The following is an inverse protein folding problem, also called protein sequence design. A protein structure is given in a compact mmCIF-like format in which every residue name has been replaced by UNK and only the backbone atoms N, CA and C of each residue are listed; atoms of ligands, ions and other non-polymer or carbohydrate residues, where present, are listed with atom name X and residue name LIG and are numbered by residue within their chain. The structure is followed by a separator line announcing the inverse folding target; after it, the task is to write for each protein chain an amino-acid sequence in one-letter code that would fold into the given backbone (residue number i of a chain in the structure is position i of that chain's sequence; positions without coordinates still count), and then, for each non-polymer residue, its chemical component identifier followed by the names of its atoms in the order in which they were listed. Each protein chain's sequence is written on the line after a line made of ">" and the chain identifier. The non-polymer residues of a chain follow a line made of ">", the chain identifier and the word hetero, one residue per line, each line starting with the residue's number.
data_IF_061735767691
#
_entry.id   IF_061735767691
#
_cell.length_a   1.000
_cell.length_b   1.000
_cell.length_c   1.000
_cell.angle_alpha   90.00
_cell.angle_beta   90.00
_cell.angle_gamma   90.00
#
_symmetry.space_group_name_H-M   'P 1'
#
loop_
_entity.id
_entity.type
_entity.pdbx_description
1 polymer ?
#
# COMPACT_ATOMS: atom_id res chain seq x y z
N UNK A 1 -13.43 22.99 30.97
CA UNK A 1 -13.96 23.93 30.93
C UNK A 1 -12.03 24.71 31.55
N UNK A 2 -11.66 25.45 30.53
CA UNK A 2 -10.89 26.58 30.92
C UNK A 2 -11.29 27.13 32.25
N UNK A 3 -10.16 27.43 33.32
CA UNK A 3 -10.22 28.20 34.08
C UNK A 3 -10.36 29.88 33.46
N UNK A 4 -10.95 31.10 35.09
CA UNK A 4 -11.17 32.11 34.45
C UNK A 4 -9.68 32.45 34.50
N UNK A 5 -8.86 33.00 33.40
CA UNK A 5 -7.74 33.79 33.49
C UNK A 5 -6.33 33.43 32.66
N UNK A 6 -6.73 32.59 31.91
CA UNK A 6 -5.98 31.89 31.04
C UNK A 6 -6.09 32.44 29.71
N UNK A 7 -5.05 33.60 29.24
CA UNK A 7 -5.25 33.75 28.00
C UNK A 7 -4.19 33.36 26.98
N UNK A 8 -4.90 32.35 26.04
CA UNK A 8 -3.91 31.52 25.37
C UNK A 8 -3.00 32.64 24.04
N UNK A 9 -1.89 32.38 24.26
CA UNK A 9 -1.27 33.60 23.26
C UNK A 9 -0.95 32.74 22.11
N UNK A 10 -1.02 32.65 21.19
CA UNK A 10 -1.20 32.02 20.41
C UNK A 10 0.23 32.87 19.78
N UNK A 11 1.56 32.66 19.27
CA UNK A 11 2.20 32.96 18.40
C UNK A 11 1.92 33.12 17.01
N UNK A 12 1.57 34.45 16.37
CA UNK A 12 1.18 33.67 14.63
C UNK A 12 2.34 32.85 14.24
N UNK A 13 1.91 31.52 13.63
CA UNK A 13 2.71 30.87 13.22
C UNK A 13 2.87 31.98 11.39
N UNK A 14 4.90 32.23 11.19
CA UNK A 14 4.92 32.34 10.01
C UNK A 14 3.97 32.10 8.93
N UNK A 15 3.43 32.83 8.02
CA UNK A 15 3.07 32.52 6.41
C UNK A 15 4.09 31.80 5.69
N UNK A 16 3.31 30.60 5.78
CA UNK A 16 3.99 29.58 4.63
C UNK A 16 3.87 30.17 3.18
N UNK A 17 5.07 29.73 2.96
CA UNK A 17 5.01 30.61 1.33
C UNK A 17 5.60 29.31 0.35
N UNK A 18 4.86 28.96 -0.84
CA UNK A 18 5.79 28.19 -1.55
C UNK A 18 6.05 28.75 -3.40
N UNK A 19 6.95 28.61 -3.70
CA UNK A 19 7.56 28.92 -4.92
C UNK A 19 7.37 27.70 -6.07
N UNK A 20 6.55 27.95 -6.89
CA UNK A 20 6.51 27.46 -8.45
C UNK A 20 6.04 27.83 -9.70
N UNK A 21 7.00 27.12 -11.04
CA UNK A 21 6.55 27.77 -12.33
C UNK A 21 4.76 28.30 -12.67
N UNK A 22 4.76 28.97 -12.94
CA UNK A 22 3.27 29.55 -13.15
C UNK A 22 2.69 28.46 -14.49
N UNK A 23 3.28 27.41 -14.88
CA UNK A 23 3.04 26.37 -16.00
C UNK A 23 3.31 24.95 -14.83
N UNK A 24 3.31 24.82 -14.14
CA UNK A 24 3.87 24.04 -13.50
C UNK A 24 2.58 22.90 -13.02
N UNK A 25 1.06 23.77 -13.01
CA UNK A 25 -0.08 22.75 -12.99
C UNK A 25 -0.50 21.64 -14.69
N UNK A 26 -0.01 23.07 -15.28
CA UNK A 26 -0.16 22.54 -17.01
C UNK A 26 0.84 21.47 -17.19
N UNK A 27 2.37 20.91 -16.87
CA UNK A 27 2.97 20.05 -16.66
C UNK A 27 2.23 18.86 -16.41
N UNK A 28 1.86 18.63 -14.68
CA UNK A 28 1.80 17.95 -13.78
C UNK A 28 -0.11 17.25 -14.64
N UNK A 29 -0.73 18.00 -15.38
CA UNK A 29 -2.15 17.79 -16.07
C UNK A 29 -1.92 17.66 -17.53
N UNK A 30 -0.63 17.64 -18.00
CA UNK A 30 -0.85 17.28 -19.58
C UNK A 30 -1.82 18.23 -20.03
N UNK A 31 -2.15 19.67 -19.54
CA UNK A 31 -3.18 20.37 -20.27
C UNK A 31 -2.98 21.72 -20.27
N UNK A 32 -2.99 22.81 -21.03
CA UNK A 32 -2.68 23.79 -20.93
C UNK A 32 -3.89 25.08 -20.37
N UNK A 33 -3.95 25.07 -18.86
CA UNK A 33 -4.99 25.89 -18.29
C UNK A 33 -4.03 27.49 -18.42
N UNK A 34 -2.83 27.70 -18.57
CA UNK A 34 -2.54 28.91 -18.60
C UNK A 34 -2.05 29.84 -16.87
N UNK A 35 -1.32 30.84 -16.93
CA UNK A 35 -1.51 31.26 -15.20
C UNK A 35 -2.79 32.14 -14.60
N UNK A 36 -3.29 32.97 -15.50
CA UNK A 36 -4.29 33.79 -15.08
C UNK A 36 -5.53 32.53 -14.39
N UNK A 37 -5.58 31.24 -15.17
CA UNK A 37 -6.53 30.60 -14.52
C UNK A 37 -6.00 29.85 -13.25
N UNK A 38 -4.35 29.32 -13.35
CA UNK A 38 -3.84 29.23 -12.45
C UNK A 38 -3.70 30.23 -10.85
N UNK A 39 -3.40 31.18 -11.57
CA UNK A 39 -3.47 32.44 -9.93
C UNK A 39 -5.04 32.60 -9.88
N UNK A 40 -5.81 32.05 -10.54
CA UNK A 40 -7.71 32.58 -10.16
C UNK A 40 -7.76 31.48 -9.42
N UNK A 41 -7.67 30.38 -9.39
CA UNK A 41 -8.32 29.01 -8.88
C UNK A 41 -7.12 29.06 -6.69
N UNK A 42 -5.73 29.44 -7.26
CA UNK A 42 -5.32 29.62 -6.13
C UNK A 42 -5.77 30.89 -5.54
N UNK A 43 -6.24 31.66 -5.83
CA UNK A 43 -6.45 32.76 -4.73
C UNK A 43 -8.41 32.44 -4.37
N UNK A 44 -9.26 31.65 -5.08
CA UNK A 44 -10.17 30.74 -4.70
C UNK A 44 -10.26 30.22 -3.48
N UNK A 45 -8.85 29.02 -3.38
CA UNK A 45 -8.70 28.81 -2.14
C UNK A 45 -7.72 29.49 -0.72
N UNK A 46 -8.00 30.70 -1.39
CA UNK A 46 -7.57 31.33 -0.02
C UNK A 46 -6.24 31.78 0.31
N UNK A 47 -4.91 31.55 -0.80
CA UNK A 47 -3.97 32.02 -1.35
C UNK A 47 -3.52 33.31 -1.65
N UNK A 48 -2.67 33.85 -1.24
CA UNK A 48 -2.56 35.17 -2.02
C UNK A 48 -1.43 34.99 -3.32
N UNK A 49 -1.25 35.54 -4.17
CA UNK A 49 -0.63 34.89 -5.62
C UNK A 49 0.24 36.41 -5.68
N UNK A 50 1.83 35.81 -5.72
CA UNK A 50 2.75 36.94 -6.61
C UNK A 50 3.62 36.35 -7.62
N UNK A 51 4.01 37.15 -8.63
CA UNK A 51 4.93 36.92 -9.69
C UNK A 51 4.63 36.65 -11.25
N UNK A 52 5.25 36.34 -11.78
CA UNK A 52 4.85 35.99 -13.50
C UNK A 52 5.27 34.74 -13.98
N UNK A 53 6.48 34.35 -14.41
CA UNK A 53 6.81 33.19 -14.70
C UNK A 53 6.64 31.86 -13.52
N UNK A 54 7.64 32.35 -12.29
CA UNK A 54 7.51 32.33 -10.94
C UNK A 54 6.56 32.73 -10.12
N UNK A 55 5.76 31.98 -9.85
CA UNK A 55 5.01 32.24 -8.43
C UNK A 55 5.17 31.84 -7.49
N UNK A 56 5.01 33.12 -6.69
CA UNK A 56 5.07 32.97 -5.25
C UNK A 56 3.84 32.74 -4.15
N UNK A 57 3.57 31.93 -3.79
CA UNK A 57 1.86 30.97 -3.11
C UNK A 57 2.43 31.42 -1.27
N UNK A 58 1.39 32.70 -1.05
CA UNK A 58 1.56 32.27 0.79
C UNK A 58 0.22 31.66 0.50
N UNK A 59 0.32 30.81 1.56
CA UNK A 59 -0.77 29.75 1.92
C UNK A 59 -1.77 30.26 3.25
N UNK A 60 -2.92 29.84 3.03
CA UNK A 60 -3.41 30.73 3.91
C UNK A 60 -3.45 29.18 5.33
N UNK A 61 -3.97 29.93 6.76
CA UNK A 61 -3.22 29.30 7.50
C UNK A 61 -3.91 27.76 8.27
N UNK A 62 -5.21 27.72 7.65
CA UNK A 62 -6.28 26.64 7.80
C UNK A 62 -6.09 25.56 6.70
N UNK A 63 -4.93 25.97 5.61
CA UNK A 63 -4.59 24.89 4.66
C UNK A 63 -3.19 24.23 4.88
N UNK A 64 -2.93 23.59 6.13
CA UNK A 64 -1.79 23.09 6.64
C UNK A 64 -1.37 21.75 5.36
N UNK A 65 -2.13 21.37 4.77
CA UNK A 65 -1.92 20.22 3.31
C UNK A 65 -1.73 20.94 2.05
N UNK A 66 -1.56 22.08 1.86
CA UNK A 66 -1.03 23.06 0.97
C UNK A 66 0.68 22.87 1.37
N UNK A 67 1.58 22.27 0.99
CA UNK A 67 3.15 21.92 1.65
C UNK A 67 4.04 21.62 0.41
N UNK A 68 3.72 21.80 -0.79
CA UNK A 68 4.73 21.79 -2.16
C UNK A 68 3.79 22.08 -3.24
N UNK A 69 4.83 22.19 -4.49
CA UNK A 69 4.20 22.76 -5.25
C UNK A 69 3.13 21.81 -6.04
N UNK A 70 2.59 20.32 -5.84
CA UNK A 70 2.27 19.56 -6.21
C UNK A 70 0.47 19.71 -5.60
N UNK A 71 0.71 20.08 -4.60
CA UNK A 71 -0.56 20.33 -3.07
C UNK A 71 -1.34 21.52 -4.54
N UNK A 72 -0.27 22.90 -4.86
CA UNK A 72 -1.15 23.61 -5.28
C UNK A 72 -1.84 23.16 -6.97
N UNK A 73 -0.60 22.49 -7.58
CA UNK A 73 -1.48 22.08 -8.73
C UNK A 73 -2.78 20.94 -8.66
N UNK A 74 -2.84 20.25 -7.61
CA UNK A 74 -3.70 19.18 -7.50
C UNK A 74 -4.92 20.39 -7.30
N UNK A 75 -4.90 21.52 -6.78
CA UNK A 75 -6.12 22.54 -6.25
C UNK A 75 -6.55 23.11 -7.82
N UNK A 76 -5.77 23.94 -8.34
CA UNK A 76 -5.96 23.80 -9.90
C UNK A 76 -6.44 23.03 -10.51
N UNK A 77 -5.87 21.74 -10.98
CA UNK A 77 -6.64 20.54 -11.39
C UNK A 77 -8.03 20.22 -10.91
N UNK A 78 -7.89 19.64 -9.79
CA UNK A 78 -9.55 19.50 -9.10
C UNK A 78 -10.70 20.35 -9.19
N UNK A 79 -10.45 21.79 -9.23
CA UNK A 79 -10.83 23.11 -9.42
C UNK A 79 -11.28 23.44 -11.16
N UNK A 80 -10.31 22.92 -11.72
CA UNK A 80 -11.04 23.15 -12.97
C UNK A 80 -11.16 21.57 -13.85
N UNK A 81 -11.57 20.81 -12.78
CA UNK A 81 -12.15 19.44 -13.16
C UNK A 81 -11.33 18.07 -13.92
N UNK A 82 -11.08 17.24 -13.17
CA UNK A 82 -10.51 16.56 -12.80
C UNK A 82 -11.10 15.45 -14.42
N UNK A 83 -12.38 15.09 -14.79
CA UNK A 83 -12.93 14.76 -15.91
C UNK A 83 -12.24 15.50 -16.97
N UNK A 84 -11.76 16.43 -17.29
CA UNK A 84 -11.40 17.21 -18.57
C UNK A 84 -9.69 16.68 -19.12
N UNK A 85 -9.37 16.05 -17.83
CA UNK A 85 -7.51 15.36 -17.85
C UNK A 85 -7.85 14.59 -18.93
N UNK A 86 -7.05 14.62 -20.44
CA UNK A 86 -6.70 13.97 -21.27
C UNK A 86 -6.43 12.46 -20.98
N UNK A 87 -7.05 11.62 -21.11
CA UNK A 87 -6.49 9.97 -21.37
C UNK A 87 -5.19 9.96 -22.40
N UNK A 88 -4.07 9.91 -21.62
CA UNK A 88 -2.69 10.11 -22.90
C UNK A 88 -2.19 8.78 -22.17
N UNK A 89 -2.07 7.81 -23.05
CA UNK A 89 -1.01 6.40 -22.88
C UNK A 89 0.44 6.81 -22.56
N UNK A 90 1.40 7.14 -21.85
CA UNK A 90 2.51 7.29 -21.90
C UNK A 90 3.30 6.10 -22.78
N UNK A 91 4.70 6.60 -23.71
CA UNK A 91 5.15 5.41 -23.96
C UNK A 91 6.26 5.12 -23.37
N UNK A 92 6.23 3.83 -22.30
CA UNK A 92 7.28 3.15 -21.29
C UNK A 92 8.49 2.67 -21.97
N UNK A 93 9.66 2.81 -21.46
CA UNK A 93 10.51 1.96 -22.04
C UNK A 93 10.28 0.75 -22.08
N UNK A 94 11.01 -0.20 -23.35
CA UNK A 94 11.04 -1.67 -23.55
C UNK A 94 11.43 -2.41 -22.16
N UNK A 95 10.36 -3.40 -21.16
CA UNK A 95 10.58 -4.08 -20.23
C UNK A 95 11.37 -5.18 -20.34
N UNK A 96 11.76 -5.87 -19.70
CA UNK A 96 12.23 -6.91 -19.84
C UNK A 96 11.02 -8.79 -19.95
N UNK A 97 9.78 -8.06 -19.44
CA UNK A 97 8.64 -9.08 -19.08
C UNK A 97 9.35 -9.76 -17.87
N UNK A 98 8.58 -10.82 -18.09
CA UNK A 98 8.63 -11.65 -16.80
C UNK A 98 10.02 -11.93 -16.45
N UNK A 99 10.22 -12.01 -14.76
CA UNK A 99 11.75 -13.10 -14.19
C UNK A 99 11.83 -14.45 -14.49
N UNK A 100 12.75 -15.17 -14.27
CA UNK A 100 12.83 -16.09 -14.61
C UNK A 100 11.57 -17.32 -13.52
N UNK A 101 12.35 -16.31 -12.35
CA UNK A 101 11.15 -17.07 -11.11
C UNK A 101 9.58 -16.76 -11.12
N UNK A 102 8.94 -15.88 -11.96
CA UNK A 102 7.62 -15.72 -12.27
C UNK A 102 7.22 -16.30 -13.31
N UNK A 103 7.72 -16.59 -14.47
CA UNK A 103 7.96 -17.79 -15.29
C UNK A 103 7.63 -19.53 -14.83
N UNK A 104 8.88 -19.60 -13.94
CA UNK A 104 8.66 -20.64 -13.12
C UNK A 104 7.47 -21.20 -12.34
N UNK A 105 7.02 -20.34 -11.66
CA UNK A 105 5.69 -20.50 -10.74
C UNK A 105 4.58 -20.28 -11.51
N UNK A 106 4.56 -19.77 -12.31
CA UNK A 106 3.51 -19.42 -13.86
C UNK A 106 3.72 -21.42 -14.41
N UNK A 107 4.51 -21.57 -15.18
CA UNK A 107 4.66 -23.64 -15.00
C UNK A 107 4.29 -24.25 -14.42
N UNK A 108 4.92 -24.31 -12.90
CA UNK A 108 4.56 -25.73 -12.10
C UNK A 108 3.32 -25.17 -11.62
N UNK A 109 2.27 -24.00 -11.69
CA UNK A 109 0.89 -24.19 -11.91
C UNK A 109 0.13 -24.82 -12.64
N UNK A 110 0.39 -24.31 -13.58
CA UNK A 110 0.13 -24.89 -14.58
C UNK A 110 0.34 -26.34 -15.20
N UNK A 111 1.21 -27.27 -14.25
CA UNK A 111 1.90 -28.64 -14.88
C UNK A 111 1.05 -29.25 -13.55
N UNK A 112 0.84 -28.40 -12.10
CA UNK A 112 0.02 -29.33 -11.36
C UNK A 112 -1.63 -29.36 -11.71
N UNK A 113 -1.87 -28.10 -12.12
CA UNK A 113 -3.54 -28.23 -12.81
C UNK A 113 -3.82 -29.03 -13.86
N UNK A 114 -2.63 -29.08 -15.02
CA UNK A 114 -2.49 -30.10 -15.84
C UNK A 114 -2.58 -31.56 -15.39
N UNK A 115 -2.30 -31.69 -14.21
CA UNK A 115 -1.94 -32.88 -13.33
C UNK A 115 -3.14 -33.73 -12.64
N UNK A 116 -4.56 -32.60 -12.77
CA UNK A 116 -5.17 -32.58 -11.89
C UNK A 116 -5.80 -32.40 -10.16
N UNK A 117 -4.39 -31.53 -10.38
CA UNK A 117 -4.29 -31.13 -8.77
C UNK A 117 -5.36 -29.49 -8.70
N UNK A 118 -5.67 -29.42 -8.01
CA UNK A 118 -6.75 -27.68 -7.70
C UNK A 118 -5.96 -26.98 -6.99
N UNK A 119 -5.71 -25.77 -7.14
CA UNK A 119 -4.84 -24.57 -6.27
C UNK A 119 -5.76 -24.45 -5.20
N UNK A 120 -5.77 -24.18 -3.93
CA UNK A 120 -5.97 -23.90 -2.56
C UNK A 120 -5.37 -22.43 -2.42
N UNK A 121 -5.70 -21.63 -2.00
CA UNK A 121 -5.52 -20.59 -1.19
C UNK A 121 -5.91 -20.59 0.30
N UNK A 122 -4.77 -20.50 1.10
CA UNK A 122 -5.17 -20.27 2.30
C UNK A 122 -4.85 -18.87 2.96
N UNK A 123 -4.96 -18.67 4.13
CA UNK A 123 -4.79 -17.21 5.17
C UNK A 123 -3.38 -17.65 5.55
N UNK A 124 -2.47 -16.82 5.44
CA UNK A 124 -1.12 -16.92 6.19
C UNK A 124 -1.07 -17.19 7.61
N UNK A 125 -1.62 -17.55 8.44
CA UNK A 125 -2.43 -17.40 10.08
C UNK A 125 -2.40 -18.95 10.53
N UNK A 126 -2.20 -19.20 11.33
CA UNK A 126 -1.85 -20.78 12.08
C UNK A 126 -1.80 -20.13 13.34
N UNK A 127 -2.70 -21.39 14.40
CA UNK A 127 -2.58 -21.36 15.90
C UNK A 127 -1.42 -22.25 16.33
N UNK A 128 -0.94 -22.28 16.94
CA UNK A 128 0.72 -23.15 17.45
C UNK A 128 0.28 -24.61 17.23
N UNK A 129 -0.88 -24.73 18.15
CA UNK A 129 -1.11 -26.18 18.35
C UNK A 129 -1.00 -26.88 17.26
N UNK A 130 -1.51 -26.34 16.25
CA UNK A 130 -1.31 -26.79 14.45
C UNK A 130 0.50 -28.09 14.32
N UNK A 131 1.11 -27.58 15.17
CA UNK A 131 2.82 -28.39 14.93
C UNK A 131 2.86 -29.22 15.91
N UNK A 132 1.39 -29.52 17.03
CA UNK A 132 1.70 -30.95 17.78
C UNK A 132 1.20 -31.47 17.04
N UNK A 133 -0.56 -31.29 15.73
CA UNK A 133 -0.94 -31.89 15.33
C UNK A 133 -0.60 -32.50 13.97
N UNK A 134 0.75 -32.32 13.53
CA UNK A 134 1.54 -32.41 12.53
C UNK A 134 2.37 -33.43 13.40
N UNK A 135 2.67 -33.69 14.38
CA UNK A 135 3.75 -34.59 14.71
C UNK A 135 4.96 -33.97 15.07
N UNK A 136 5.52 -32.61 14.77
CA UNK A 136 6.57 -32.04 15.00
C UNK A 136 7.31 -31.69 16.22
N UNK A 137 8.53 -32.31 16.50
CA UNK A 137 9.44 -32.08 17.56
C UNK A 137 9.16 -30.55 18.76
N UNK A 138 9.59 -30.81 19.49
CA UNK A 138 9.40 -28.98 20.24
C UNK A 138 10.68 -28.28 19.46
N UNK A 139 11.55 -28.85 19.12
CA UNK A 139 12.60 -27.66 18.67
C UNK A 139 12.46 -27.56 17.50
N UNK A 140 11.75 -28.34 16.48
CA UNK A 140 11.72 -28.05 14.89
C UNK A 140 11.73 -26.51 14.84
N UNK A 141 12.37 -26.49 14.09
CA UNK A 141 12.37 -25.36 12.90
C UNK A 141 11.44 -24.32 12.66
N UNK A 142 10.01 -24.57 12.33
CA UNK A 142 9.12 -24.61 11.97
C UNK A 142 8.38 -23.92 12.82
N UNK A 143 8.46 -24.51 14.09
CA UNK A 143 7.70 -23.87 15.37
C UNK A 143 8.56 -22.54 16.05
N UNK A 144 9.06 -21.92 14.83
CA UNK A 144 9.91 -20.65 15.29
C UNK A 144 8.83 -19.62 14.68
N UNK A 145 7.94 -19.07 15.00
CA UNK A 145 7.00 -18.42 14.11
C UNK A 145 7.03 -17.05 14.35
N UNK A 146 6.64 -16.18 13.70
CA UNK A 146 6.52 -14.31 13.74
C UNK A 146 5.13 -14.48 13.96
N UNK A 147 4.38 -14.12 15.67
CA UNK A 147 3.37 -13.41 15.94
C UNK A 147 3.33 -12.07 15.52
N UNK A 148 1.78 -11.93 15.43
CA UNK A 148 1.00 -10.89 15.24
C UNK A 148 0.83 -10.37 16.69
N UNK A 149 1.47 -8.66 16.41
CA UNK A 149 0.58 -7.64 18.12
C UNK A 149 -0.79 -7.46 17.97
N UNK A 150 -1.31 -8.18 16.95
CA UNK A 150 -2.90 -7.48 16.75
C UNK A 150 -3.61 -8.34 15.93
N UNK A 151 -3.66 -10.10 15.68
CA UNK A 151 -4.47 -10.74 14.81
C UNK A 151 -5.77 -10.48 15.07
N UNK A 152 -6.10 -11.50 14.00
CA UNK A 152 -7.71 -11.22 13.54
C UNK A 152 -8.38 -12.31 14.87
N UNK A 153 -7.62 -13.13 15.32
CA UNK A 153 -8.75 -14.04 15.69
C UNK A 153 -7.34 -14.64 17.15
N UNK A 154 -7.21 -14.85 18.30
CA UNK A 154 -6.50 -15.27 19.26
C UNK A 154 -5.98 -16.79 19.00
N UNK A 155 -7.06 -17.43 18.20
CA UNK A 155 -6.67 -18.81 17.84
C UNK A 155 -5.57 -19.02 16.72
N UNK A 156 -5.46 -17.92 16.11
CA UNK A 156 -4.56 -18.04 15.13
C UNK A 156 -3.69 -16.69 15.08
N UNK A 157 -2.85 -16.52 16.06
CA UNK A 157 -1.87 -15.18 16.00
C UNK A 157 -0.28 -15.44 15.44
N UNK A 158 -0.34 -16.57 14.71
CA UNK A 158 0.62 -16.44 14.08
C UNK A 158 1.05 -16.51 12.52
N UNK A 159 2.01 -16.34 11.69
CA UNK A 159 2.52 -16.66 10.37
C UNK A 159 2.86 -17.68 10.27
N UNK A 160 2.52 -18.31 9.18
CA UNK A 160 3.33 -19.89 8.92
C UNK A 160 4.13 -19.60 8.43
N UNK A 161 4.66 -20.91 8.95
CA UNK A 161 6.16 -21.66 8.24
C UNK A 161 6.13 -22.65 7.58
N UNK A 162 4.84 -23.17 6.71
CA UNK A 162 4.76 -23.88 6.18
C UNK A 162 3.35 -24.05 5.42
N UNK A 163 3.09 -24.19 4.50
CA UNK A 163 2.00 -24.42 3.14
C UNK A 163 0.71 -25.46 3.98
N UNK A 164 1.39 -26.29 4.65
CA UNK A 164 0.74 -27.77 4.76
C UNK A 164 -0.47 -27.19 5.97
N UNK A 165 -0.35 -26.75 7.01
CA UNK A 165 -1.68 -26.96 7.61
C UNK A 165 -3.08 -26.14 6.98
N UNK A 166 -2.30 -24.98 6.02
CA UNK A 166 -3.64 -24.13 4.88
C UNK A 166 -3.87 -25.55 3.93
N UNK A 167 -3.48 -26.35 3.53
CA UNK A 167 -3.70 -27.54 2.67
C UNK A 167 -4.52 -28.73 3.42
N UNK A 168 -4.34 -29.12 4.49
CA UNK A 168 -4.78 -29.97 5.19
C UNK A 168 -5.99 -29.43 5.92
N UNK A 169 -6.14 -28.47 6.38
CA UNK A 169 -7.34 -27.73 6.61
C UNK A 169 -8.10 -27.59 5.18
N UNK A 170 -7.94 -27.63 4.14
CA UNK A 170 -8.51 -27.28 2.54
C UNK A 170 -8.93 -28.83 3.04
N UNK A 171 -7.91 -29.54 2.91
CA UNK A 171 -8.57 -31.06 2.48
C UNK A 171 -9.91 -31.55 3.52
N UNK A 172 -9.52 -31.15 4.52
CA UNK A 172 -10.46 -31.73 5.71
C UNK A 172 -11.66 -31.35 5.94
N UNK A 173 -11.45 -30.17 4.99
CA UNK A 173 -13.21 -29.11 4.88
C UNK A 173 -14.28 -29.89 4.07
N UNK A 174 -12.79 -30.13 3.04
CA UNK A 174 -13.45 -30.93 1.68
C UNK A 174 -14.25 -32.37 1.77
N UNK A 175 -13.07 -33.26 2.47
CA UNK A 175 -13.97 -34.51 2.75
C UNK A 175 -14.68 -34.47 3.57
N UNK A 176 -15.17 -33.37 4.74
CA UNK A 176 -16.16 -33.36 5.83
C UNK A 176 -17.43 -32.93 4.39
N UNK A 177 -17.19 -32.48 3.67
CA UNK A 177 -18.33 -32.29 2.72
C UNK A 177 -19.01 -33.61 1.46
N UNK A 178 -17.96 -34.26 1.49
CA UNK A 178 -18.46 -35.48 0.44
C UNK A 178 -17.14 -35.55 -0.48
N UNK A 179 -16.58 -34.64 -0.82
CA UNK A 179 -15.26 -34.63 -2.01
C UNK A 179 -14.32 -35.15 -1.15
N UNK A 180 -14.33 -37.22 -1.30
CA UNK A 180 -13.28 -37.69 -0.92
C UNK A 180 -12.24 -37.80 -2.35
N UNK A 181 -12.26 -37.65 -3.43
CA UNK A 181 -11.12 -37.48 -3.90
C UNK A 181 -10.73 -36.28 -4.69
N UNK A 182 -9.52 -36.09 -3.79
CA UNK A 182 -9.17 -34.80 -3.52
C UNK A 182 -7.45 -34.85 -4.07
N UNK A 183 -7.31 -34.11 -5.22
CA UNK A 183 -5.89 -33.27 -5.14
C UNK A 183 -5.70 -32.07 -4.88
N UNK A 184 -4.56 -31.65 -4.23
CA UNK A 184 -4.88 -30.38 -3.76
C UNK A 184 -3.15 -29.56 -3.82
N UNK A 185 -3.45 -28.62 -3.85
CA UNK A 185 -1.79 -27.41 -4.13
C UNK A 185 -1.87 -26.16 -3.73
N UNK A 186 -0.71 -26.03 -3.46
CA UNK A 186 -0.53 -24.19 -3.25
C UNK A 186 0.52 -23.76 -2.83
N UNK A 187 0.58 -22.49 -3.59
CA UNK A 187 2.03 -21.80 -4.09
C UNK A 187 1.78 -20.28 -3.35
N UNK A 188 2.52 -20.29 -2.38
CA UNK A 188 2.35 -19.13 -1.12
C UNK A 188 3.39 -18.26 -0.20
N UNK A 189 3.52 -17.83 0.26
CA UNK A 189 4.71 -17.50 1.40
C UNK A 189 4.42 -17.82 2.24
N UNK A 190 6.12 -18.37 3.04
CA UNK A 190 5.92 -18.77 4.31
C UNK A 190 7.33 -18.03 5.14
N UNK A 191 6.84 -17.67 6.25
CA UNK A 191 7.81 -16.74 7.27
C UNK A 191 8.44 -17.56 8.19
N UNK A 192 9.59 -17.67 7.63
CA UNK A 192 10.92 -17.87 8.76
C UNK A 192 11.37 -16.71 9.30
N UNK A 193 11.72 -16.70 10.51
CA UNK A 193 11.94 -15.43 11.49
C UNK A 193 13.24 -15.77 11.02
N UNK A 194 14.44 -15.50 10.75
CA UNK A 194 15.77 -14.65 10.72
C UNK A 194 16.35 -14.34 12.32
N UNK A 195 17.22 -14.63 13.20
CA UNK A 195 17.68 -13.65 14.32
C UNK A 195 18.29 -12.38 13.92
N UNK A 196 18.41 -11.39 14.82
CA UNK A 196 18.26 -10.12 14.24
C UNK A 196 19.49 -10.33 13.58
N UNK A 197 19.97 -9.22 12.81
CA UNK A 197 21.32 -8.93 12.36
C UNK A 197 21.06 -8.06 13.32
N UNK A 198 22.52 -8.04 14.34
CA UNK A 198 22.81 -6.94 14.91
C UNK A 198 23.47 -5.52 13.69
N UNK A 199 22.88 -4.89 13.58
CA UNK A 199 22.85 -3.56 12.26
C UNK A 199 23.76 -3.32 13.49
N UNK A 200 24.96 -3.26 13.23
CA UNK A 200 26.55 -2.73 13.37
C UNK A 200 26.23 -1.01 13.23
N UNK A 201 25.69 -0.42 14.59
CA UNK A 201 26.49 1.01 14.70
C UNK A 201 27.60 1.47 14.37
#
# INVERSE_FOLDING_TARGET
>A
SAEAGVTEVIAPTAPRTITMPADHPDKVAGVAYGRETVVRRLQEVGCDVYGQDDLTVTVPSWRPDLAEPNDLAEEVIRLEGYENLPSTLPKPPAGRGLTERQRLHRRVGRALAGAGYVESLSYPFLGEGVFDQLGLEADDPHRRVVKLVNPLSDEEPALRTTLLPGLLSALRRNDGRGSHDLALFETGLVFHPQDEAKVAG
#
